data_IF_756388538298
#
_entry.id   IF_756388538298
#
_cell.length_a   1.000
_cell.length_b   1.000
_cell.length_c   1.000
_cell.angle_alpha   90.00
_cell.angle_beta   90.00
_cell.angle_gamma   90.00
#
_symmetry.space_group_name_H-M   'P 1'
#
loop_
_entity.id
_entity.type
_entity.pdbx_description
1 polymer ?
#
# COMPACT_ATOMS: atom_id res chain seq x y z
N UNK A 1 5.64 13.64 1.99
CA UNK A 1 4.90 12.32 1.71
C UNK A 1 5.16 11.49 0.74
N UNK A 2 5.61 10.30 0.73
CA UNK A 2 5.70 9.48 0.03
C UNK A 2 4.66 9.28 -1.04
N UNK A 3 4.77 9.83 -2.22
CA UNK A 3 3.94 9.35 -3.57
C UNK A 3 3.30 8.08 -3.45
N UNK A 4 4.41 6.85 -3.59
CA UNK A 4 3.90 5.60 -3.54
C UNK A 4 3.17 5.38 -2.05
N UNK A 5 2.24 5.87 -1.52
CA UNK A 5 1.44 5.52 -0.36
C UNK A 5 0.27 6.15 -0.22
N UNK A 6 0.32 7.34 -1.69
CA UNK A 6 -1.12 7.88 -1.60
C UNK A 6 -2.17 6.87 -2.12
N UNK A 7 -3.10 6.65 -1.95
CA UNK A 7 -4.19 6.10 -2.21
C UNK A 7 -4.98 7.05 -3.58
N UNK A 8 -4.07 7.23 -3.91
CA UNK A 8 -5.02 8.28 -5.77
C UNK A 8 -5.72 7.93 -6.50
N UNK A 9 -6.20 6.39 -6.52
CA UNK A 9 -6.75 5.45 -7.41
C UNK A 9 -7.20 4.39 -6.52
N UNK A 10 -8.49 4.41 -6.20
CA UNK A 10 -9.68 4.04 -5.29
C UNK A 10 -9.27 2.26 -6.28
N UNK A 11 -10.16 1.70 -5.98
CA UNK A 11 -10.94 -0.01 -6.26
C UNK A 11 -11.92 0.50 -6.96
N UNK A 12 -12.61 -0.42 -7.58
CA UNK A 12 -13.70 0.32 -8.06
C UNK A 12 -15.11 -0.23 -7.11
N UNK A 13 -16.08 0.71 -6.97
CA UNK A 13 -16.42 0.96 -6.43
C UNK A 13 -17.63 -0.50 -5.76
N UNK A 14 -17.91 -1.48 -7.02
CA UNK A 14 -18.79 -2.18 -6.84
C UNK A 14 -17.84 -3.23 -6.19
N UNK A 15 -16.72 -3.55 -5.63
CA UNK A 15 -16.26 -4.38 -4.85
C UNK A 15 -16.73 -4.19 -3.47
N UNK A 16 -17.28 -2.73 -2.72
CA UNK A 16 -17.46 -2.40 -1.73
C UNK A 16 -19.04 -2.69 -1.26
N UNK A 17 -20.27 -2.67 -2.54
CA UNK A 17 -21.25 -2.90 -2.74
C UNK A 17 -21.86 -4.10 -1.64
N UNK A 18 -22.58 -4.03 -0.99
CA UNK A 18 -23.12 -5.03 0.02
C UNK A 18 -24.56 -5.31 -0.57
N UNK A 19 -25.00 -5.31 -1.55
CA UNK A 19 -26.70 -5.00 -2.28
C UNK A 19 -26.56 -6.27 -2.72
N UNK A 20 -27.04 -7.17 -1.72
CA UNK A 20 -27.73 -8.86 -1.56
C UNK A 20 -28.53 -9.07 -2.08
N UNK A 21 -28.87 -7.56 -3.23
CA UNK A 21 -30.59 -8.30 -4.17
C UNK A 21 -30.06 -8.18 -5.73
N UNK A 22 -28.59 -8.70 -6.05
CA UNK A 22 -28.78 -9.21 -7.65
C UNK A 22 -27.35 -10.50 -7.70
N UNK A 23 -29.00 -11.40 -7.56
CA UNK A 23 -28.74 -12.68 -8.43
C UNK A 23 -27.35 -13.03 -9.27
N UNK A 24 -26.37 -13.81 -8.67
CA UNK A 24 -25.38 -14.09 -9.64
C UNK A 24 -25.51 -14.29 -11.01
N UNK A 25 -26.01 -13.11 -11.66
CA UNK A 25 -26.25 -13.14 -13.16
C UNK A 25 -24.97 -12.91 -13.57
N UNK A 26 -23.78 -12.32 -13.49
CA UNK A 26 -22.53 -12.28 -13.96
C UNK A 26 -21.37 -13.11 -13.97
N UNK A 27 -21.11 -14.14 -14.52
CA UNK A 27 -20.00 -15.31 -14.44
C UNK A 27 -18.79 -14.82 -15.21
N UNK A 28 -18.86 -14.35 -16.23
CA UNK A 28 -17.51 -13.98 -16.89
C UNK A 28 -17.12 -12.73 -16.91
N UNK A 29 -16.04 -12.39 -17.14
CA UNK A 29 -15.15 -11.63 -17.62
C UNK A 29 -14.60 -11.76 -19.08
N UNK A 30 -15.18 -10.57 -20.33
CA UNK A 30 -14.82 -11.74 -21.37
C UNK A 30 -15.09 -12.82 -21.48
N UNK A 31 -14.11 -13.63 -22.29
CA UNK A 31 -14.65 -15.39 -22.00
C UNK A 31 -14.31 -16.09 -20.97
N UNK A 32 -13.51 -15.58 -20.32
CA UNK A 32 -13.31 -16.41 -19.10
C UNK A 32 -14.67 -16.23 -17.72
N UNK A 33 -14.82 -17.54 -17.40
CA UNK A 33 -15.66 -17.94 -16.16
C UNK A 33 -14.82 -17.79 -14.66
N UNK A 34 -15.15 -17.17 -13.95
CA UNK A 34 -14.74 -17.33 -12.65
C UNK A 34 -15.06 -18.44 -12.00
N UNK A 35 -14.59 -19.31 -11.35
CA UNK A 35 -14.53 -20.58 -10.85
C UNK A 35 -14.85 -20.39 -9.42
N UNK A 36 -16.30 -21.32 -9.11
CA UNK A 36 -16.65 -21.32 -7.72
C UNK A 36 -15.37 -21.27 -6.67
N UNK A 37 -14.55 -22.61 -6.98
CA UNK A 37 -13.47 -23.26 -6.11
C UNK A 37 -12.61 -22.19 -5.60
N UNK A 38 -12.19 -21.38 -6.88
CA UNK A 38 -11.11 -20.28 -6.83
C UNK A 38 -11.51 -19.59 -5.92
N UNK A 39 -13.17 -19.07 -6.11
CA UNK A 39 -13.38 -17.95 -5.58
C UNK A 39 -13.67 -18.05 -4.35
N UNK A 40 -13.80 -18.95 -3.60
CA UNK A 40 -14.16 -19.62 -2.42
C UNK A 40 -12.37 -19.39 -1.41
N UNK A 41 -11.53 -20.21 -2.34
CA UNK A 41 -10.37 -19.90 -1.68
C UNK A 41 -9.43 -18.58 -1.64
N UNK A 42 -9.84 -17.56 -2.61
CA UNK A 42 -9.88 -16.29 -2.64
C UNK A 42 -10.17 -15.47 -1.51
N UNK A 43 -11.73 -15.79 -0.95
CA UNK A 43 -11.93 -15.12 0.08
C UNK A 43 -11.80 -15.59 1.49
N UNK A 44 -11.21 -16.72 1.82
CA UNK A 44 -10.78 -17.51 2.69
C UNK A 44 -9.42 -17.02 3.10
N UNK A 45 -8.55 -16.36 1.85
CA UNK A 45 -7.70 -15.51 1.61
C UNK A 45 -7.44 -14.28 2.24
N UNK A 46 -8.75 -13.66 1.96
CA UNK A 46 -9.17 -12.05 2.08
C UNK A 46 -9.29 -11.98 3.65
N UNK A 47 -10.46 -12.73 4.02
CA UNK A 47 -10.36 -12.91 5.48
C UNK A 47 -9.48 -13.19 6.42
N UNK A 48 -8.59 -13.88 6.20
CA UNK A 48 -7.64 -14.12 6.85
C UNK A 48 -6.16 -13.01 6.91
N UNK A 49 -6.34 -11.98 6.35
CA UNK A 49 -5.58 -10.71 5.87
C UNK A 49 -6.06 -9.72 6.76
N UNK A 50 -7.62 -9.63 6.33
CA UNK A 50 -8.74 -8.79 7.14
C UNK A 50 -10.17 -9.25 7.64
N UNK A 51 -9.82 -9.84 8.56
CA UNK A 51 -10.94 -9.76 9.36
C UNK A 51 -12.43 -9.27 9.48
N UNK A 52 -12.35 -8.34 8.96
CA UNK A 52 -13.79 -7.26 9.01
C UNK A 52 -14.38 -7.38 7.87
N UNK A 53 -13.77 -7.68 6.70
CA UNK A 53 -13.57 -7.49 5.14
C UNK A 53 -14.85 -8.45 5.49
N UNK A 54 -16.00 -8.29 4.19
CA UNK A 54 -16.86 -8.86 3.72
C UNK A 54 -16.22 -10.04 2.07
N UNK A 55 -16.70 -10.90 2.22
CA UNK A 55 -16.63 -11.39 1.33
C UNK A 55 -17.02 -11.46 0.02
N UNK A 56 -16.28 -11.04 -1.02
CA UNK A 56 -16.46 -10.69 -2.27
C UNK A 56 -17.27 -12.18 -3.61
N UNK A 57 -18.60 -11.01 -3.64
CA UNK A 57 -19.26 -11.86 -4.71
C UNK A 57 -19.04 -11.84 -6.38
N UNK A 58 -18.98 -13.39 -7.09
CA UNK A 58 -18.54 -13.45 -8.17
C UNK A 58 -18.93 -12.39 -8.93
N UNK A 59 -20.66 -11.65 -8.81
CA UNK A 59 -21.15 -10.69 -9.77
C UNK A 59 -20.41 -9.25 -9.63
N UNK A 60 -19.91 -9.02 -8.41
CA UNK A 60 -19.07 -7.93 -7.82
C UNK A 60 -17.69 -8.03 -8.81
N UNK A 61 -16.84 -8.83 -8.30
CA UNK A 61 -15.54 -8.95 -9.23
C UNK A 61 -15.85 -8.88 -10.70
N UNK A 62 -16.76 -9.45 -11.08
CA UNK A 62 -17.14 -9.07 -12.66
C UNK A 62 -17.65 -7.95 -13.22
N UNK A 63 -18.41 -6.97 -12.56
CA UNK A 63 -18.73 -5.62 -12.82
C UNK A 63 -17.57 -4.80 -12.53
N UNK A 64 -16.46 -4.93 -11.40
CA UNK A 64 -15.22 -4.59 -10.99
C UNK A 64 -14.12 -4.43 -12.29
N UNK A 65 -14.31 -5.72 -13.02
CA UNK A 65 -13.51 -5.94 -14.11
C UNK A 65 -13.69 -5.41 -15.35
N UNK A 66 -15.52 -5.33 -15.50
CA UNK A 66 -16.05 -4.19 -16.57
C UNK A 66 -15.36 -3.12 -16.41
N UNK A 67 -15.68 -2.53 -15.63
CA UNK A 67 -15.53 -0.93 -14.99
C UNK A 67 -13.97 -0.51 -15.03
N UNK A 68 -12.92 -1.23 -14.98
CA UNK A 68 -11.42 -1.19 -15.38
C UNK A 68 -11.51 -1.37 -16.58
N UNK A 69 -12.00 -2.35 -17.38
CA UNK A 69 -11.67 -3.10 -18.87
C UNK A 69 -12.64 -1.64 -19.65
N UNK A 70 -13.34 -0.82 -19.35
CA UNK A 70 -14.30 0.37 -19.71
C UNK A 70 -13.05 1.59 -19.80
N UNK A 71 -12.42 1.47 -18.88
CA UNK A 71 -11.13 2.79 -18.71
C UNK A 71 -10.38 3.18 -20.00
N UNK A 72 -10.01 4.53 -20.31
CA UNK A 72 -9.34 4.87 -21.46
C UNK A 72 -7.81 4.73 -21.39
N UNK A 73 -7.46 3.61 -20.71
CA UNK A 73 -5.84 2.80 -20.54
C UNK A 73 -4.91 2.92 -21.57
N UNK A 74 -5.15 2.67 -23.16
CA UNK A 74 -4.63 2.46 -24.19
C UNK A 74 -4.30 1.20 -24.03
N UNK A 75 -4.91 0.16 -23.20
CA UNK A 75 -4.17 -1.05 -22.73
C UNK A 75 -3.67 -1.96 -21.89
N UNK A 76 -2.96 -0.68 -20.70
CA UNK A 76 -2.63 -0.62 -20.33
C UNK A 76 -3.25 -0.92 -18.69
N UNK A 77 -2.88 -1.98 -17.89
CA UNK A 77 -3.46 -2.24 -16.53
C UNK A 77 -3.88 -0.59 -16.00
N UNK A 78 -4.93 -0.57 -15.51
CA UNK A 78 -6.11 0.57 -14.55
C UNK A 78 -4.81 0.48 -13.80
N UNK A 79 -4.73 2.16 -13.31
CA UNK A 79 -3.54 2.82 -12.30
C UNK A 79 -3.95 2.05 -11.20
N UNK A 80 -5.10 1.77 -10.56
CA UNK A 80 -5.42 1.57 -9.21
C UNK A 80 -4.92 0.30 -9.30
N UNK A 81 -4.34 -1.08 -10.34
CA UNK A 81 -3.81 -1.89 -10.50
C UNK A 81 -2.29 -1.44 -10.45
N UNK A 82 -1.84 -0.77 -10.93
CA UNK A 82 -0.71 -0.38 -11.22
C UNK A 82 -0.17 0.05 -9.48
N UNK A 83 -0.87 0.94 -9.08
CA UNK A 83 -0.67 1.42 -7.52
C UNK A 83 -0.48 0.10 -6.43
N UNK A 84 -1.13 -0.85 -6.82
CA UNK A 84 -1.32 -1.78 -5.76
C UNK A 84 -0.03 -2.89 -5.74
N UNK A 85 -0.07 -2.99 -7.42
CA UNK A 85 1.68 -3.28 -7.79
C UNK A 85 2.60 -3.05 -7.12
N UNK A 86 3.25 -2.06 -7.59
CA UNK A 86 3.64 -1.03 -6.81
C UNK A 86 4.02 -1.40 -5.04
N UNK A 87 2.99 -1.45 -4.62
CA UNK A 87 2.97 -1.65 -3.15
C UNK A 87 3.34 -3.21 -2.88
N UNK A 88 2.71 -3.81 -3.67
CA UNK A 88 3.22 -5.64 -3.08
C UNK A 88 5.40 -5.16 -3.66
N UNK A 89 5.68 -4.22 -4.58
CA UNK A 89 7.00 -4.64 -5.10
C UNK A 89 7.87 -3.71 -3.97
N UNK A 90 6.86 -3.33 -2.64
CA UNK A 90 7.89 -2.88 -1.68
C UNK A 90 7.74 -3.73 -0.58
N UNK A 91 6.55 -4.44 -0.72
CA UNK A 91 6.46 -5.52 0.02
C UNK A 91 7.40 -6.26 0.28
N UNK A 92 7.75 -6.65 -0.89
CA UNK A 92 8.16 -7.98 -1.32
C UNK A 92 10.03 -7.30 -0.93
N UNK A 93 10.52 -6.29 -1.71
CA UNK A 93 11.71 -5.69 -0.97
C UNK A 93 11.84 -5.86 0.55
N UNK A 94 11.26 -5.62 1.29
CA UNK A 94 10.92 -4.94 2.76
C UNK A 94 11.33 -6.41 3.42
N UNK A 95 10.81 -7.62 2.75
CA UNK A 95 10.70 -8.92 3.65
C UNK A 95 12.12 -9.73 3.24
N UNK A 96 12.53 -8.66 2.23
CA UNK A 96 13.88 -9.67 1.81
C UNK A 96 15.01 -8.59 2.26
N UNK A 97 14.92 -7.84 2.49
CA UNK A 97 16.01 -6.75 2.84
C UNK A 97 16.84 -7.47 4.66
N UNK A 98 17.75 -7.67 4.25
CA UNK A 98 18.23 -8.34 5.55
C UNK A 98 18.92 -7.01 6.60
N UNK A 99 18.88 -6.11 5.86
CA UNK A 99 19.22 -4.55 7.01
C UNK A 99 18.16 -4.21 7.92
N UNK A 100 16.60 -4.65 6.99
CA UNK A 100 15.65 -4.25 7.81
C UNK A 100 15.26 -4.82 9.11
N UNK A 101 15.09 -6.09 8.53
CA UNK A 101 14.05 -7.37 9.80
C UNK A 101 12.94 -6.62 10.12
N UNK A 102 11.59 -6.97 9.35
CA UNK A 102 10.59 -6.71 9.24
C UNK A 102 9.72 -7.04 11.00
N UNK A 103 9.04 -5.93 11.36
CA UNK A 103 7.99 -6.78 12.51
C UNK A 103 7.46 -7.77 12.34
N UNK A 104 7.30 -8.65 13.19
CA UNK A 104 7.03 -10.27 13.25
C UNK A 104 5.24 -10.09 12.99
N UNK A 105 4.38 -9.49 13.41
CA UNK A 105 3.11 -9.20 12.81
C UNK A 105 3.00 -8.81 11.91
N UNK A 106 3.71 -8.22 10.94
CA UNK A 106 3.53 -7.97 9.01
C UNK A 106 4.61 -8.95 8.52
N UNK A 107 4.82 -9.73 8.93
CA UNK A 107 5.73 -11.22 7.80
C UNK A 107 5.02 -11.95 7.37
N UNK A 108 3.65 -12.73 8.50
CA UNK A 108 2.69 -13.40 7.80
C UNK A 108 1.92 -13.05 6.78
N UNK A 109 1.14 -11.72 6.77
CA UNK A 109 0.83 -11.01 6.15
C UNK A 109 0.72 -11.00 4.48
N UNK A 110 2.30 -10.08 4.98
CA UNK A 110 3.26 -9.77 3.74
C UNK A 110 3.74 -11.19 3.14
N UNK A 111 3.93 -12.30 3.49
CA UNK A 111 4.20 -13.32 2.67
C UNK A 111 3.45 -14.02 2.08
N UNK A 112 1.98 -14.06 2.89
CA UNK A 112 0.37 -14.42 1.99
C UNK A 112 0.34 -13.29 0.94
N UNK A 113 0.22 -12.01 0.61
CA UNK A 113 0.54 -10.95 -0.27
C UNK A 113 0.95 -11.60 -1.45
N UNK A 114 2.71 -11.67 -0.97
CA UNK A 114 3.59 -11.90 -2.36
C UNK A 114 3.35 -13.42 -2.53
N UNK A 115 3.21 -14.35 -1.91
CA UNK A 115 2.56 -15.81 -2.46
C UNK A 115 1.53 -15.49 -3.10
N UNK A 116 0.65 -15.09 -3.07
CA UNK A 116 -0.65 -14.99 -3.99
C UNK A 116 -0.53 -14.20 -5.07
N UNK A 117 0.38 -13.27 -5.58
CA UNK A 117 1.03 -12.19 -6.35
C UNK A 117 2.03 -13.20 -7.14
N UNK A 118 3.15 -13.68 -6.54
CA UNK A 118 3.90 -14.80 -7.37
C UNK A 118 3.07 -16.08 -7.77
N UNK A 119 1.72 -16.19 -7.20
CA UNK A 119 1.30 -17.65 -7.31
C UNK A 119 1.27 -17.94 -8.63
N UNK A 120 0.66 -19.22 -8.95
CA UNK A 120 0.04 -19.45 -10.38
C UNK A 120 -1.51 -19.93 -10.37
N UNK A 121 -2.08 -19.52 -9.22
CA UNK A 121 -3.74 -19.48 -8.85
C UNK A 121 -4.13 -18.79 -8.75
N UNK A 122 -4.50 -17.90 -9.74
CA UNK A 122 -4.96 -16.41 -9.72
C UNK A 122 -6.14 -16.56 -10.58
N UNK A 123 -7.18 -15.66 -9.44
CA UNK A 123 -8.40 -15.68 -9.48
C UNK A 123 -8.28 -15.15 -10.69
N UNK A 124 -8.33 -14.36 -11.16
CA UNK A 124 -8.24 -13.62 -13.14
C UNK A 124 -6.97 -14.06 -13.52
N UNK A 125 -6.82 -14.23 -14.86
CA UNK A 125 -5.45 -15.05 -15.66
C UNK A 125 -4.52 -13.02 -15.31
N UNK A 126 -3.60 -13.35 -15.09
CA UNK A 126 -2.75 -12.12 -15.35
C UNK A 126 -2.51 -11.59 -16.54
N UNK A 127 -2.92 -12.46 -17.90
CA UNK A 127 -2.61 -12.72 -19.22
C UNK A 127 -4.29 -11.74 -19.71
N UNK A 128 -4.91 -11.25 -18.84
CA UNK A 128 -6.19 -10.66 -19.31
C UNK A 128 -5.80 -8.80 -19.41
N UNK A 129 -6.15 -8.37 -20.54
CA UNK A 129 -5.66 -6.90 -20.70
C UNK A 129 -6.27 -6.16 -19.94
N UNK A 130 -5.75 -4.79 -19.28
CA UNK A 130 -6.62 -4.11 -18.09
C UNK A 130 -7.09 -4.81 -16.97
N UNK A 131 -7.33 -6.14 -16.74
CA UNK A 131 -7.74 -6.17 -15.62
C UNK A 131 -7.34 -7.58 -14.94
N UNK A 132 -6.61 -8.23 -15.56
CA UNK A 132 -5.41 -8.68 -14.93
C UNK A 132 -4.72 -8.56 -14.23
N UNK A 133 -4.48 -9.56 -12.98
CA UNK A 133 -3.82 -8.65 -11.29
C UNK A 133 -5.21 -7.92 -10.95
N UNK A 134 -6.57 -7.79 -10.94
CA UNK A 134 -7.15 -7.05 -10.00
C UNK A 134 -7.50 -7.92 -8.75
N UNK A 135 -7.37 -9.36 -8.90
CA UNK A 135 -7.38 -10.20 -7.79
C UNK A 135 -6.03 -10.23 -6.81
N UNK A 136 -4.91 -10.19 -7.45
CA UNK A 136 -4.22 -9.61 -7.00
C UNK A 136 -3.98 -8.30 -5.90
N UNK A 137 -4.53 -6.83 -7.08
CA UNK A 137 -4.62 -5.92 -6.21
C UNK A 137 -5.36 -5.59 -4.77
N UNK A 138 -6.56 -6.70 -5.23
CA UNK A 138 -7.66 -6.46 -4.18
C UNK A 138 -7.03 -7.26 -2.58
N UNK A 139 -5.69 -8.32 -3.11
CA UNK A 139 -5.10 -9.23 -1.86
C UNK A 139 -4.23 -7.95 -1.68
N UNK A 140 -3.70 -7.02 -2.22
CA UNK A 140 -2.50 -6.33 -1.55
C UNK A 140 -3.37 -4.71 -1.00
N UNK A 141 -4.71 -4.63 -1.35
CA UNK A 141 -5.82 -3.73 -0.69
C UNK A 141 -5.83 -4.05 0.50
N UNK A 142 -6.35 -5.67 0.37
CA UNK A 142 -6.86 -6.30 2.13
C UNK A 142 -5.92 -5.91 3.16
N UNK A 143 -4.56 -6.67 2.49
CA UNK A 143 -3.42 -6.59 3.98
C UNK A 143 -3.17 -5.07 4.40
N UNK A 144 -3.30 -3.76 3.58
CA UNK A 144 -2.95 -2.93 3.15
C UNK A 144 -2.54 -1.82 4.70
N UNK A 145 -3.49 -1.81 5.32
CA UNK A 145 -3.63 -1.24 6.79
C UNK A 145 -2.98 -1.66 7.32
N UNK A 146 -2.88 -3.17 7.60
CA UNK A 146 -1.51 -3.87 8.47
C UNK A 146 -0.30 -3.28 8.04
N UNK A 147 0.21 -3.89 7.03
CA UNK A 147 1.48 -3.51 6.26
C UNK A 147 1.97 -1.83 6.12
N UNK A 148 0.64 -0.78 5.84
CA UNK A 148 1.19 0.42 5.28
C UNK A 148 2.45 0.76 6.36
N UNK A 149 2.02 0.67 7.67
CA UNK A 149 3.11 1.52 8.33
C UNK A 149 4.19 1.18 8.59
N UNK A 150 4.75 -0.08 8.66
CA UNK A 150 5.88 -0.88 8.44
C UNK A 150 6.79 -0.86 6.60
N UNK A 151 5.98 -0.73 5.89
CA UNK A 151 6.16 -0.22 4.52
C UNK A 151 6.74 1.28 4.44
N UNK A 152 6.30 2.35 4.78
CA UNK A 152 6.61 3.56 5.03
C UNK A 152 7.96 4.08 5.91
N UNK A 153 8.21 3.09 6.76
CA UNK A 153 9.16 2.80 7.80
C UNK A 153 10.38 2.29 6.93
N UNK A 154 10.42 1.37 6.43
CA UNK A 154 10.82 0.70 5.38
C UNK A 154 11.16 1.21 3.60
N UNK A 155 10.74 1.98 3.06
CA UNK A 155 10.96 3.07 2.28
C UNK A 155 11.60 4.41 2.97
N UNK A 156 11.38 5.01 4.06
CA UNK A 156 12.11 5.99 4.76
C UNK A 156 13.25 5.63 4.74
N UNK A 157 13.54 4.52 5.57
CA UNK A 157 14.98 3.57 5.83
C UNK A 157 15.58 3.84 4.70
N UNK A 158 14.96 3.54 3.58
CA UNK A 158 15.84 2.99 1.97
C UNK A 158 16.48 4.44 1.39
N UNK A 159 15.50 5.37 1.75
CA UNK A 159 15.71 6.77 1.34
C UNK A 159 17.02 7.13 1.94
N UNK A 160 16.97 6.98 3.52
CA UNK A 160 18.02 7.35 4.43
C UNK A 160 19.53 6.60 4.18
N UNK A 161 19.38 5.25 4.36
CA UNK A 161 20.28 4.54 3.54
C UNK A 161 21.03 5.06 2.32
N UNK A 162 20.24 5.57 1.13
CA UNK A 162 20.79 5.97 0.18
C UNK A 162 21.47 7.68 0.27
N UNK A 163 21.15 8.01 1.63
CA UNK A 163 21.81 9.12 1.32
C UNK A 163 23.05 9.14 2.33
N UNK A 164 22.99 8.15 3.14
CA UNK A 164 24.03 7.92 3.88
C UNK A 164 25.66 7.63 3.00
N UNK A 165 25.06 6.56 1.80
CA UNK A 165 25.82 6.04 1.04
C UNK A 165 26.40 6.87 0.21
N UNK A 166 25.76 8.46 -0.23
CA UNK A 166 26.35 9.01 -0.89
C UNK A 166 27.15 9.82 -0.25
N UNK A 167 27.01 9.91 1.26
CA UNK A 167 28.21 10.47 2.34
C UNK A 167 29.38 10.07 2.46
N UNK A 168 29.26 8.60 2.03
CA UNK A 168 30.36 7.71 2.31
C UNK A 168 30.59 6.78 3.57
N UNK A 169 28.94 6.93 4.70
CA UNK A 169 28.81 6.15 5.51
C UNK A 169 27.89 4.90 5.46
N UNK A 170 27.73 4.82 4.31
CA UNK A 170 26.81 3.99 3.68
C UNK A 170 26.73 2.62 4.27
N UNK A 171 28.28 1.46 4.77
CA UNK A 171 28.31 0.63 5.06
C UNK A 171 27.40 0.43 6.62
N UNK A 172 26.76 -0.86 6.81
CA UNK A 172 26.12 -1.64 8.12
C UNK A 172 25.15 -0.38 8.18
N UNK A 173 24.30 0.05 7.70
CA UNK A 173 22.98 0.98 7.92
C UNK A 173 22.31 0.11 8.11
N UNK A 174 21.50 -0.16 9.32
CA UNK A 174 20.68 -1.26 9.58
C UNK A 174 19.02 -0.48 9.85
N UNK A 175 17.96 -1.02 10.47
CA UNK A 175 17.19 -0.70 10.55
C UNK A 175 17.49 -0.01 12.29
N UNK A 176 18.77 -0.55 13.04
CA UNK A 176 18.55 0.31 14.81
C UNK A 176 19.15 1.29 14.46
N UNK A 177 20.51 1.90 12.89
CA UNK A 177 20.55 3.23 13.00
C UNK A 177 19.75 4.08 12.69
N UNK A 178 18.69 3.60 11.63
CA UNK A 178 17.67 4.08 11.13
C UNK A 178 16.47 4.33 12.39
N UNK A 179 16.19 3.67 13.47
CA UNK A 179 15.66 4.35 14.22
C UNK A 179 16.06 5.23 15.63
N UNK A 180 17.84 5.35 15.49
CA UNK A 180 18.26 6.51 15.87
C UNK A 180 18.19 7.46 15.57
N UNK A 181 18.37 7.45 14.15
CA UNK A 181 18.54 8.72 13.08
C UNK A 181 17.10 9.07 13.11
N UNK A 182 15.62 8.65 13.75
CA UNK A 182 14.46 9.18 13.35
C UNK A 182 14.04 9.61 14.93
N UNK A 183 14.88 9.31 16.09
CA UNK A 183 14.48 9.86 17.59
C UNK A 183 15.51 11.07 17.56
N UNK A 184 17.09 11.07 16.89
CA UNK A 184 17.52 12.23 17.11
C UNK A 184 16.50 13.64 16.25
N UNK A 185 16.18 13.25 15.43
CA UNK A 185 15.41 14.23 14.50
C UNK A 185 14.09 14.56 15.62
N UNK A 186 13.52 13.77 15.66
CA UNK A 186 12.19 14.04 16.66
C UNK A 186 12.76 14.86 17.72
N UNK A 187 13.80 14.58 18.75
CA UNK A 187 14.24 15.47 19.05
C UNK A 187 14.10 16.74 18.92
N UNK A 188 15.00 17.26 17.67
CA UNK A 188 15.49 18.20 17.12
C UNK A 188 14.23 18.86 16.91
N UNK A 189 12.74 18.42 16.36
CA UNK A 189 12.04 19.24 15.92
C UNK A 189 11.26 19.54 17.38
N UNK A 190 11.17 18.67 18.53
CA UNK A 190 10.74 19.34 19.85
C UNK A 190 11.33 20.45 20.67
N UNK A 191 12.77 20.32 20.17
CA UNK A 191 13.63 21.55 21.08
C UNK A 191 13.79 22.62 19.77
N UNK A 192 13.31 22.27 18.34
CA UNK A 192 12.95 24.12 17.60
C UNK A 192 11.87 24.48 17.62
N UNK A 193 10.56 23.31 18.15
CA UNK A 193 9.56 24.30 18.55
C UNK A 193 9.26 24.62 19.79
N UNK A 194 10.21 24.03 20.70
CA UNK A 194 9.98 24.62 22.34
C UNK A 194 11.22 26.32 22.27
N UNK A 195 12.22 26.59 21.46
CA UNK A 195 12.92 27.46 21.20
C UNK A 195 12.04 28.20 20.52
N UNK A 196 11.20 28.08 19.60
CA UNK A 196 10.37 29.17 18.82
C UNK A 196 9.05 29.55 19.53
N UNK A 197 8.61 28.72 20.72
CA UNK A 197 7.58 28.96 21.27
C UNK A 197 7.93 29.84 22.77
N UNK A 198 9.09 29.63 22.66
CA UNK A 198 9.84 30.73 23.67
C UNK A 198 10.51 32.23 23.26
N UNK A 199 10.24 32.26 22.06
CA UNK A 199 11.28 33.47 21.12
C UNK A 199 10.24 34.83 21.82
N UNK A 200 10.89 35.57 22.49
CA UNK A 200 10.73 36.80 22.56
C UNK A 200 10.62 37.50 21.57
N UNK A 201 10.27 37.17 20.53
CA UNK A 201 10.30 38.24 19.35
C UNK A 201 9.06 38.18 19.15
N UNK A 202 8.08 37.99 20.19
CA UNK A 202 6.40 38.59 19.83
C UNK A 202 6.67 40.22 20.02
N UNK A 203 6.66 40.40 18.97
CA UNK A 203 5.91 42.11 18.68
C UNK A 203 6.10 43.13 19.97
N UNK A 204 6.86 43.48 20.18
CA UNK A 204 6.80 44.66 21.14
C UNK A 204 6.73 45.96 20.03
N UNK A 205 5.47 46.75 19.42
CA UNK A 205 6.06 47.39 18.37
C UNK A 205 6.92 48.40 19.03
N UNK A 206 8.15 48.81 18.20
CA UNK A 206 8.81 49.48 19.13
C UNK A 206 8.60 51.20 18.56
N UNK A 207 7.45 51.50 19.79
CA UNK A 207 7.17 53.26 20.17
C UNK A 207 8.40 53.70 19.91
N UNK A 208 8.97 53.94 19.00
CA UNK A 208 10.28 54.93 18.78
C UNK A 208 9.31 56.33 18.37
N UNK A 209 9.65 57.21 19.63
CA UNK A 209 8.95 58.68 19.01
C UNK A 209 9.80 59.51 18.95
N UNK A 210 10.60 59.52 17.55
CA UNK A 210 11.12 60.99 17.71
C UNK A 210 10.49 62.40 17.76
N UNK A 211 11.56 62.73 18.81
CA UNK A 211 10.97 64.42 18.86
C UNK A 211 11.98 65.07 18.01
#
# INVERSE_FOLDING_TARGET
>A
MNAALANLHPLPAALMRSDASHFDRRRRIGSYEIDDEALYLFNQLLVKLDLRRMPIERDQLVTAARDLADEPTEGRASPCIHERMRRAGAIDRMLKDDAWSPEDEVIVPGEMVIDYVRGKRDLIPDTMPKVGRLDDAIVVDAAWKTLAPEVRNYLDFCRLRQVERELGNGQGFDRAEWELARHAEAEWIEHCRRVSGNSYLTESPAHFKVC
#
